data_IF_865610676090
#
_entry.id   IF_865610676090
#
_cell.length_a   1.000
_cell.length_b   1.000
_cell.length_c   1.000
_cell.angle_alpha   90.00
_cell.angle_beta   90.00
_cell.angle_gamma   90.00
#
_symmetry.space_group_name_H-M   'P 1'
#
loop_
_entity.id
_entity.type
_entity.pdbx_description
1 polymer ?
#
# COMPACT_ATOMS: atom_id res chain seq x y z
N UNK A 1 -8.38 -15.10 15.77
CA UNK A 1 -6.95 -14.60 14.62
C UNK A 1 -7.63 -16.23 13.60
N UNK A 2 -7.97 -16.14 12.12
CA UNK A 2 -8.70 -16.86 12.01
C UNK A 2 -8.25 -18.46 11.58
N UNK A 3 -6.90 -18.40 11.14
CA UNK A 3 -5.91 -19.91 11.75
C UNK A 3 -5.70 -20.40 13.07
N UNK A 4 -5.59 -19.60 14.08
CA UNK A 4 -5.73 -19.58 15.39
C UNK A 4 -7.01 -20.60 16.08
N UNK A 5 -7.82 -20.08 15.47
CA UNK A 5 -9.66 -20.51 15.65
C UNK A 5 -9.88 -21.87 14.99
N UNK A 6 -9.38 -22.11 13.70
CA UNK A 6 -8.85 -23.14 12.81
C UNK A 6 -8.48 -24.54 13.63
N UNK A 7 -7.26 -24.13 13.76
CA UNK A 7 -6.38 -24.92 14.74
C UNK A 7 -6.70 -25.54 16.35
N UNK A 8 -7.47 -25.02 16.77
CA UNK A 8 -7.80 -25.25 18.12
C UNK A 8 -9.18 -26.28 18.04
N UNK A 9 -9.80 -25.87 17.24
CA UNK A 9 -10.75 -26.94 16.80
C UNK A 9 -10.59 -28.05 16.15
N UNK A 10 -9.81 -27.75 15.33
CA UNK A 10 -9.55 -29.23 15.17
C UNK A 10 -7.50 -29.96 15.49
N UNK A 11 -7.34 -30.27 16.97
CA UNK A 11 -6.04 -30.11 17.45
C UNK A 11 -5.35 -31.63 17.05
N UNK A 12 -5.56 -32.13 15.93
CA UNK A 12 -5.17 -33.49 15.76
C UNK A 12 -4.49 -33.35 14.31
N UNK A 13 -3.01 -33.21 14.54
CA UNK A 13 -2.62 -33.88 12.90
C UNK A 13 -1.28 -34.99 13.01
N UNK A 14 -0.50 -35.01 12.79
CA UNK A 14 0.48 -36.29 12.87
C UNK A 14 2.26 -35.18 13.51
N UNK A 15 2.14 -34.47 14.05
CA UNK A 15 2.70 -33.64 14.08
C UNK A 15 3.55 -32.93 14.94
N UNK A 16 2.09 -33.07 16.06
CA UNK A 16 2.20 -32.26 17.06
C UNK A 16 0.64 -31.55 17.32
N UNK A 17 0.67 -30.49 18.45
CA UNK A 17 -0.30 -29.98 19.21
C UNK A 17 -0.51 -28.46 17.99
N UNK A 18 -1.40 -28.03 18.28
CA UNK A 18 -2.07 -26.62 17.54
C UNK A 18 -0.62 -25.80 17.75
N UNK A 19 -0.15 -25.35 18.90
CA UNK A 19 0.85 -24.50 18.99
C UNK A 19 2.21 -24.69 18.49
N UNK A 20 2.21 -26.06 18.41
CA UNK A 20 3.68 -26.56 18.20
C UNK A 20 3.92 -26.01 16.32
N UNK A 21 2.62 -27.01 16.02
CA UNK A 21 2.42 -26.79 14.39
C UNK A 21 2.04 -25.60 13.88
N UNK A 22 1.43 -24.47 14.43
CA UNK A 22 1.61 -22.75 14.27
C UNK A 22 2.93 -22.06 14.72
N UNK A 23 3.94 -22.69 15.66
CA UNK A 23 4.89 -22.21 15.74
C UNK A 23 5.81 -22.67 14.59
N UNK A 24 5.87 -24.00 14.26
CA UNK A 24 6.53 -24.34 13.09
C UNK A 24 6.75 -23.42 11.90
N UNK A 25 5.06 -23.84 11.78
CA UNK A 25 4.60 -22.87 10.46
C UNK A 25 5.14 -21.13 10.16
N UNK A 26 5.41 -20.48 11.27
CA UNK A 26 6.09 -19.05 11.47
C UNK A 26 7.48 -19.68 11.32
N UNK A 27 8.24 -20.70 12.11
CA UNK A 27 9.51 -20.10 11.92
C UNK A 27 9.61 -21.15 10.35
N UNK A 28 8.92 -21.45 9.21
CA UNK A 28 9.34 -22.35 8.73
C UNK A 28 9.73 -21.60 6.83
N UNK A 29 9.22 -20.13 7.13
CA UNK A 29 9.33 -19.06 6.07
C UNK A 29 8.48 -19.53 5.04
N UNK A 30 7.24 -20.07 5.59
CA UNK A 30 6.01 -20.24 5.06
C UNK A 30 4.83 -19.35 4.70
N UNK A 31 4.49 -18.45 3.98
CA UNK A 31 3.42 -18.01 3.74
C UNK A 31 1.86 -18.53 3.37
N UNK A 32 1.12 -18.38 4.24
CA UNK A 32 -0.41 -19.08 3.84
C UNK A 32 -1.16 -17.47 3.31
N UNK A 33 -1.50 -17.21 2.36
CA UNK A 33 -2.23 -15.72 1.61
C UNK A 33 -3.79 -16.20 1.25
N UNK A 34 -3.92 -15.41 1.71
CA UNK A 34 -5.99 -15.65 1.11
C UNK A 34 -6.71 -14.65 0.47
N UNK A 35 -6.50 -14.81 -0.59
CA UNK A 35 -7.16 -13.79 -1.23
C UNK A 35 -8.10 -12.31 -1.06
N UNK A 36 -9.12 -13.66 -0.78
CA UNK A 36 -10.53 -13.00 -0.99
C UNK A 36 -11.15 -13.23 0.42
N UNK A 37 -10.49 -13.74 1.75
CA UNK A 37 -10.46 -13.76 2.95
C UNK A 37 -11.87 -13.48 3.76
N UNK A 38 -12.74 -12.14 3.19
CA UNK A 38 -13.09 -11.53 3.69
C UNK A 38 -14.85 -11.50 2.95
N UNK A 39 -14.75 -12.52 1.94
CA UNK A 39 -16.33 -12.80 1.35
C UNK A 39 -16.55 -14.34 2.13
N UNK A 40 -15.47 -15.10 2.68
CA UNK A 40 -15.95 -16.71 3.72
C UNK A 40 -16.94 -16.11 4.24
N UNK A 41 -17.43 -17.82 4.00
CA UNK A 41 -19.35 -18.35 4.73
C UNK A 41 -18.88 -18.53 5.93
N UNK A 42 -17.63 -18.96 6.27
CA UNK A 42 -17.01 -19.53 7.87
C UNK A 42 -17.57 -20.70 7.82
N UNK A 43 -17.98 -21.39 7.10
CA UNK A 43 -18.22 -22.80 6.59
C UNK A 43 -17.70 -23.97 5.77
N UNK A 44 -17.21 -22.79 4.56
CA UNK A 44 -16.65 -23.56 3.44
C UNK A 44 -15.46 -23.78 3.75
N UNK A 45 -14.54 -25.21 3.43
CA UNK A 45 -13.01 -25.48 3.43
C UNK A 45 -12.27 -24.97 2.20
N UNK A 46 -10.97 -24.66 2.70
CA UNK A 46 -10.34 -23.86 1.91
C UNK A 46 -10.30 -25.18 0.58
N UNK A 47 -9.69 -24.20 -0.77
CA UNK A 47 -9.13 -25.10 -1.23
C UNK A 47 -7.58 -24.78 -1.36
N UNK A 48 -6.65 -25.65 -1.42
CA UNK A 48 -5.41 -25.33 -1.34
C UNK A 48 -4.73 -25.67 -2.62
N UNK A 49 -3.83 -24.29 -2.74
CA UNK A 49 -2.99 -24.21 -3.79
C UNK A 49 -1.67 -23.82 -3.39
N UNK A 50 -0.34 -23.75 -3.92
CA UNK A 50 0.78 -23.00 -4.28
C UNK A 50 1.02 -22.26 -5.26
N UNK A 51 2.02 -21.21 -4.84
CA UNK A 51 2.60 -20.53 -5.72
C UNK A 51 3.26 -21.48 -7.04
N UNK A 52 2.88 -21.68 -8.50
CA UNK A 52 3.79 -22.22 -9.33
C UNK A 52 5.05 -21.36 -9.29
N UNK A 53 5.52 -20.47 -9.23
CA UNK A 53 6.96 -19.69 -9.35
C UNK A 53 7.03 -19.36 -10.68
N UNK A 54 5.87 -19.74 -11.84
CA UNK A 54 6.95 -19.45 -12.97
C UNK A 54 5.76 -19.04 -13.73
N UNK A 55 5.45 -17.55 -12.94
CA UNK A 55 4.21 -16.76 -13.67
C UNK A 55 3.13 -17.39 -14.51
N UNK A 56 2.58 -18.88 -14.11
CA UNK A 56 1.64 -19.07 -14.08
C UNK A 56 0.40 -18.24 -13.39
N UNK A 57 -0.67 -18.64 -14.43
CA UNK A 57 -2.02 -17.54 -13.71
C UNK A 57 -3.21 -18.18 -13.08
N UNK A 58 -2.44 -19.81 -13.16
CA UNK A 58 -3.47 -21.34 -12.58
C UNK A 58 -2.36 -22.24 -11.69
N UNK A 59 -2.90 -22.94 -11.07
CA UNK A 59 -2.43 -23.96 -10.62
C UNK A 59 -3.19 -25.15 -10.47
N UNK A 60 -2.80 -26.48 -9.93
CA UNK A 60 -3.60 -27.30 -9.73
C UNK A 60 -3.58 -27.48 -7.97
N UNK A 61 -5.19 -26.82 -7.26
CA UNK A 61 -5.23 -27.33 -6.09
C UNK A 61 -5.96 -28.73 -5.38
N UNK A 62 -6.32 -28.29 -4.23
CA UNK A 62 -6.43 -29.97 -3.40
C UNK A 62 -8.04 -29.28 -2.77
N UNK A 63 -8.75 -29.69 -3.12
CA UNK A 63 -9.93 -29.74 -2.50
C UNK A 63 -10.89 -30.97 -1.49
N UNK A 64 -10.77 -30.43 -0.49
CA UNK A 64 -11.81 -31.36 0.15
C UNK A 64 -13.12 -31.74 0.30
N UNK A 65 -13.32 -33.10 -0.85
CA UNK A 65 -14.52 -33.08 -0.50
C UNK A 65 -15.50 -34.60 -0.03
N UNK A 66 -16.42 -34.61 0.73
CA UNK A 66 -16.96 -34.94 1.35
C UNK A 66 -18.16 -35.75 0.18
N UNK A 67 -18.14 -37.44 0.18
CA UNK A 67 -18.66 -38.20 -0.47
C UNK A 67 -20.16 -38.38 0.37
N UNK A 68 -21.23 -39.04 -0.76
CA UNK A 68 -22.88 -38.99 -0.05
C UNK A 68 -22.66 -40.48 1.07
N UNK A 69 -21.28 -40.85 0.89
CA UNK A 69 -21.18 -41.89 2.70
C UNK A 69 -20.37 -41.50 3.51
N UNK A 70 -20.24 -40.06 3.57
CA UNK A 70 -19.63 -39.64 4.24
C UNK A 70 -18.30 -39.30 4.56
N UNK A 71 -17.79 -40.12 3.34
CA UNK A 71 -16.28 -40.68 3.36
C UNK A 71 -15.40 -38.99 2.73
N UNK A 72 -14.52 -38.00 3.70
CA UNK A 72 -13.64 -37.29 2.94
C UNK A 72 -12.59 -37.62 1.89
N UNK A 73 -12.49 -37.22 0.79
CA UNK A 73 -11.43 -37.30 0.08
C UNK A 73 -11.25 -36.01 -0.45
N UNK A 74 -9.77 -36.26 -1.37
CA UNK A 74 -8.88 -35.15 -1.75
C UNK A 74 -9.56 -34.83 -3.24
N UNK A 75 -9.74 -34.06 -4.07
CA UNK A 75 -10.05 -33.65 -5.62
C UNK A 75 -9.22 -32.62 -6.19
N UNK A 76 -8.52 -33.10 -7.02
CA UNK A 76 -7.39 -32.24 -7.83
C UNK A 76 -8.20 -31.61 -8.56
N UNK A 77 -8.05 -29.74 -8.38
CA UNK A 77 -9.17 -28.68 -9.26
C UNK A 77 -7.95 -27.67 -9.78
N UNK A 78 -8.33 -27.29 -11.10
CA UNK A 78 -7.67 -25.97 -12.20
C UNK A 78 -7.80 -24.71 -10.90
N UNK A 79 -6.88 -24.26 -9.97
CA UNK A 79 -7.45 -23.26 -9.43
C UNK A 79 -6.43 -21.75 -10.27
N UNK A 80 -7.98 -20.92 -10.47
CA UNK A 80 -7.40 -19.88 -10.65
C UNK A 80 -7.78 -18.50 -10.30
N UNK A 81 -7.53 -17.33 -10.42
CA UNK A 81 -8.71 -16.25 -9.69
C UNK A 81 -9.78 -16.15 -9.62
N UNK A 82 -10.33 -16.34 -10.71
CA UNK A 82 -12.05 -16.27 -10.66
C UNK A 82 -12.08 -17.36 -9.57
N UNK A 83 -11.83 -18.25 -9.87
CA UNK A 83 -12.07 -19.57 -9.08
C UNK A 83 -12.21 -19.02 -7.21
N UNK A 84 -11.10 -18.30 -6.68
CA UNK A 84 -10.41 -17.91 -5.86
C UNK A 84 -11.32 -16.64 -5.49
N UNK A 85 -11.92 -16.14 -6.15
CA UNK A 85 -13.18 -14.85 -6.05
C UNK A 85 -14.28 -15.37 -5.43
N UNK A 86 -15.02 -16.83 -5.73
CA UNK A 86 -15.67 -17.63 -5.67
C UNK A 86 -15.77 -18.62 -4.29
N UNK A 87 -14.78 -19.32 -4.31
CA UNK A 87 -14.08 -20.25 -3.29
C UNK A 87 -13.27 -19.69 -2.57
N UNK A 88 -13.57 -20.04 -1.32
CA UNK A 88 -12.36 -20.19 -0.04
C UNK A 88 -10.78 -20.43 -0.52
N UNK A 89 -10.05 -19.87 -1.10
CA UNK A 89 -8.47 -20.68 -1.36
C UNK A 89 -7.41 -20.31 -0.58
N UNK A 90 -6.37 -20.96 0.11
CA UNK A 90 -5.46 -20.84 0.36
C UNK A 90 -4.44 -21.23 -0.44
N UNK A 91 -3.76 -20.37 -0.69
CA UNK A 91 -2.22 -20.24 -1.58
C UNK A 91 -1.28 -19.99 -0.35
N UNK A 92 -0.31 -21.52 -0.95
CA UNK A 92 0.72 -21.45 0.17
C UNK A 92 2.07 -20.72 -1.13
N UNK A 93 2.84 -19.91 -0.31
CA UNK A 93 3.98 -19.49 -0.70
C UNK A 93 5.42 -19.15 -0.05
N UNK A 94 6.67 -18.59 -0.40
CA UNK A 94 7.20 -18.46 0.41
C UNK A 94 7.53 -16.88 0.89
N UNK A 95 7.71 -16.65 2.06
CA UNK A 95 8.21 -15.29 2.47
C UNK A 95 9.07 -14.75 2.28
N UNK A 96 9.58 -14.04 1.34
CA UNK A 96 11.14 -14.00 1.30
C UNK A 96 11.22 -12.33 1.30
N UNK A 97 10.41 -11.45 1.75
CA UNK A 97 10.68 -10.05 2.52
C UNK A 97 9.67 -9.70 3.49
N UNK A 98 9.88 -10.50 4.92
CA UNK A 98 9.23 -9.93 5.99
C UNK A 98 9.34 -8.89 6.70
N UNK A 99 10.17 -8.20 6.94
CA UNK A 99 11.20 -7.02 7.61
C UNK A 99 10.02 -5.63 7.82
N UNK A 100 9.01 -5.75 7.01
CA UNK A 100 8.52 -4.33 7.04
C UNK A 100 7.13 -4.77 7.47
N UNK A 101 6.83 -3.71 8.85
CA UNK A 101 5.50 -3.87 8.90
C UNK A 101 4.59 -2.92 8.30
N UNK A 102 3.39 -2.69 7.87
CA UNK A 102 2.77 -1.66 6.97
C UNK A 102 2.24 -1.09 7.96
N UNK A 103 2.36 0.07 7.52
CA UNK A 103 1.87 1.29 8.57
C UNK A 103 0.06 0.62 8.73
N UNK A 104 -0.24 0.35 9.86
CA UNK A 104 -1.86 -0.13 10.27
C UNK A 104 -2.26 1.33 9.57
N UNK A 105 -2.74 0.75 8.45
CA UNK A 105 -4.04 2.33 7.76
C UNK A 105 -4.72 2.56 9.42
N UNK A 106 -5.11 3.15 9.94
CA UNK A 106 -6.05 3.42 10.80
C UNK A 106 -7.13 3.08 10.43
N UNK A 107 -7.73 2.93 11.55
CA UNK A 107 -9.39 1.81 11.38
C UNK A 107 -10.27 3.28 11.19
N UNK A 108 -9.46 4.71 10.66
CA UNK A 108 -9.57 6.18 11.20
C UNK A 108 -10.14 6.63 9.86
N UNK A 109 -11.53 6.19 10.03
CA UNK A 109 -12.62 7.01 9.22
C UNK A 109 -13.14 6.82 7.70
N UNK A 110 -14.11 6.28 7.65
CA UNK A 110 -14.84 5.92 6.01
C UNK A 110 -15.31 7.23 5.59
N UNK A 111 -14.70 8.33 6.40
CA UNK A 111 -15.52 9.86 6.35
C UNK A 111 -14.29 10.68 5.93
N UNK A 112 -14.77 11.46 4.75
CA UNK A 112 -13.90 12.87 4.91
C UNK A 112 -14.75 13.76 5.73
N UNK A 113 -14.24 14.85 6.33
CA UNK A 113 -14.84 15.48 7.30
C UNK A 113 -14.64 16.74 5.73
N UNK A 114 -16.03 17.33 5.59
CA UNK A 114 -16.39 18.95 4.96
C UNK A 114 -16.00 19.98 6.29
N UNK A 115 -15.76 21.04 5.54
CA UNK A 115 -15.47 22.12 6.35
C UNK A 115 -16.69 22.78 7.52
N UNK A 116 -17.67 22.18 7.46
CA UNK A 116 -18.95 22.28 8.04
C UNK A 116 -19.44 20.96 9.29
N UNK A 117 -17.86 20.11 9.34
CA UNK A 117 -18.14 19.09 10.12
C UNK A 117 -18.67 17.95 9.75
N UNK A 118 -19.29 17.90 8.41
CA UNK A 118 -19.95 16.50 8.05
C UNK A 118 -19.18 15.38 7.32
N UNK A 119 -19.47 14.25 7.77
CA UNK A 119 -19.13 12.92 7.61
C UNK A 119 -19.45 12.58 6.03
N UNK A 120 -18.53 12.58 4.98
CA UNK A 120 -18.94 11.98 3.41
C UNK A 120 -18.66 10.61 3.66
N UNK A 121 -19.22 9.75 2.96
CA UNK A 121 -18.47 8.53 2.66
C UNK A 121 -17.41 8.34 1.47
N UNK A 122 -16.74 7.77 1.35
CA UNK A 122 -15.81 7.80 0.16
C UNK A 122 -16.40 7.37 -1.35
N UNK A 123 -17.29 7.17 -1.74
CA UNK A 123 -18.13 6.59 -2.55
C UNK A 123 -19.07 7.64 -3.41
N UNK A 124 -18.90 9.38 -2.53
CA UNK A 124 -20.11 10.24 -2.89
C UNK A 124 -19.46 10.72 -4.39
N UNK A 125 -20.04 11.89 -5.10
CA UNK A 125 -19.16 12.26 -5.92
C UNK A 125 -18.31 13.51 -5.09
N UNK A 126 -16.77 13.13 -5.13
CA UNK A 126 -15.90 14.40 -3.93
C UNK A 126 -15.88 15.95 -4.81
N UNK A 127 -15.95 15.56 -5.96
CA UNK A 127 -15.53 17.56 -6.36
C UNK A 127 -15.99 18.63 -5.64
N UNK A 128 -17.48 18.23 -5.55
CA UNK A 128 -17.75 19.79 -4.56
C UNK A 128 -17.57 20.33 -3.12
N UNK A 129 -16.73 19.38 -2.75
CA UNK A 129 -16.14 19.29 -1.12
C UNK A 129 -14.46 19.47 -1.22
N UNK A 130 -13.94 19.24 -2.67
CA UNK A 130 -12.51 19.93 -2.78
C UNK A 130 -12.18 21.19 -3.09
N UNK A 131 -12.59 21.76 -3.30
CA UNK A 131 -12.82 23.39 -3.71
C UNK A 131 -12.22 24.34 -2.34
N UNK A 132 -12.19 23.71 -1.44
CA UNK A 132 -11.79 24.29 -0.56
C UNK A 132 -10.37 25.25 -0.28
N UNK A 133 -10.86 26.59 0.17
CA UNK A 133 -9.00 27.12 -0.02
C UNK A 133 -8.38 27.55 1.40
N UNK A 134 -7.23 27.27 1.50
CA UNK A 134 -6.20 26.99 2.48
C UNK A 134 -6.07 28.49 3.26
N UNK A 135 -6.15 28.17 4.66
CA UNK A 135 -5.59 29.67 5.20
C UNK A 135 -4.28 29.76 5.50
N UNK A 136 -4.12 30.92 5.90
CA UNK A 136 -2.15 31.50 6.73
C UNK A 136 -1.98 30.45 7.57
N UNK A 137 -2.26 29.26 7.73
CA UNK A 137 -1.45 28.73 8.90
C UNK A 137 -0.37 27.67 8.27
N UNK A 138 0.64 27.05 9.05
CA UNK A 138 1.34 25.98 8.86
C UNK A 138 0.72 25.08 7.99
N UNK A 139 0.91 25.07 6.83
CA UNK A 139 0.41 24.01 5.84
C UNK A 139 1.44 22.80 5.33
N UNK A 140 0.29 21.64 5.53
CA UNK A 140 0.87 20.23 5.82
C UNK A 140 0.14 19.60 4.55
N UNK A 141 1.59 18.74 4.21
CA UNK A 141 0.80 17.58 2.95
C UNK A 141 0.64 16.76 3.64
N UNK A 142 -0.50 15.86 3.18
CA UNK A 142 -0.83 14.48 3.18
C UNK A 142 -1.45 14.05 2.13
N UNK A 143 -1.40 12.43 2.14
CA UNK A 143 -2.05 11.52 1.27
C UNK A 143 -3.22 11.29 1.66
N UNK A 144 -4.19 11.61 1.38
CA UNK A 144 -5.45 11.67 1.83
C UNK A 144 -6.34 10.04 1.56
N UNK A 145 -6.20 9.79 0.43
CA UNK A 145 -6.73 8.74 -0.34
C UNK A 145 -5.26 8.02 -1.76
N UNK A 146 -5.33 6.07 -1.74
CA UNK A 146 -4.97 5.76 -2.65
C UNK A 146 -5.98 4.94 -3.42
N UNK A 147 -5.73 4.66 -4.80
CA UNK A 147 -6.23 3.91 -5.45
C UNK A 147 -5.44 3.72 -6.16
N UNK A 148 -5.15 1.84 -6.64
CA UNK A 148 -4.43 1.04 -7.41
C UNK A 148 -5.57 0.31 -8.30
N UNK A 149 -5.62 0.85 -9.86
CA UNK A 149 -6.23 0.76 -10.74
C UNK A 149 -5.55 -1.10 -11.79
N UNK A 150 -4.00 -1.10 -11.35
CA UNK A 150 -3.44 -2.51 -11.92
C UNK A 150 -3.15 -3.34 -10.83
N UNK A 151 -2.87 -4.56 -11.23
CA UNK A 151 -1.84 -5.54 -10.15
C UNK A 151 -0.43 -5.45 -10.98
N UNK A 152 0.60 -5.08 -9.85
CA UNK A 152 1.58 -5.76 -10.70
C UNK A 152 2.25 -7.49 -10.57
N UNK A 153 1.88 -8.28 -9.79
CA UNK A 153 2.23 -9.50 -9.57
C UNK A 153 0.99 -10.25 -10.05
N UNK A 154 1.66 -11.33 -10.12
CA UNK A 154 0.64 -12.56 -10.29
C UNK A 154 -0.55 -12.84 -8.74
N UNK A 155 -1.68 -13.22 -8.87
CA UNK A 155 -2.75 -13.19 -7.92
C UNK A 155 -1.94 -14.35 -6.66
N UNK A 156 -1.13 -14.81 -7.15
CA UNK A 156 -0.18 -16.08 -6.11
C UNK A 156 0.38 -15.21 -5.47
N UNK A 157 1.29 -13.80 -5.52
CA UNK A 157 2.28 -13.31 -4.84
C UNK A 157 1.53 -12.62 -3.34
N UNK A 158 0.46 -12.31 -3.48
CA UNK A 158 -0.34 -11.75 -2.24
C UNK A 158 -0.55 -10.47 -2.77
N UNK A 159 -1.14 -9.31 -1.54
CA UNK A 159 -1.34 -8.05 -1.74
C UNK A 159 -0.68 -7.26 -2.14
N UNK A 160 -0.90 -6.07 -3.19
CA UNK A 160 0.74 -5.39 -4.07
C UNK A 160 0.97 -4.34 -2.74
N UNK A 161 2.37 -4.11 -2.52
CA UNK A 161 2.75 -3.21 -1.73
C UNK A 161 3.55 -2.50 -2.14
N UNK A 162 3.03 -0.95 -1.71
CA UNK A 162 3.15 -0.05 -2.63
C UNK A 162 4.16 0.66 -1.58
N UNK A 163 5.62 1.05 -2.06
CA UNK A 163 6.52 2.44 -1.61
C UNK A 163 6.29 3.49 -1.55
N UNK A 164 5.58 4.55 -0.95
CA UNK A 164 5.21 6.18 -1.65
C UNK A 164 6.17 6.78 -1.05
N UNK A 165 7.24 7.95 -1.52
CA UNK A 165 8.28 8.45 -0.82
C UNK A 165 8.25 10.06 -1.50
N UNK A 166 8.11 10.86 -0.66
CA UNK A 166 8.69 12.01 -0.39
C UNK A 166 9.61 12.65 -0.66
N UNK A 167 10.89 13.00 -1.13
CA UNK A 167 11.93 14.37 -1.14
C UNK A 167 11.67 15.15 -0.87
N UNK A 168 11.66 16.28 0.10
CA UNK A 168 12.03 17.84 0.45
C UNK A 168 12.77 18.40 1.41
N UNK A 169 12.43 19.72 1.54
CA UNK A 169 13.35 20.45 2.50
C UNK A 169 12.02 20.93 3.65
N UNK A 170 11.95 19.96 4.50
CA UNK A 170 10.92 20.47 5.31
C UNK A 170 10.80 21.64 6.11
N UNK A 171 9.59 22.51 6.20
CA UNK A 171 10.28 23.81 6.90
C UNK A 171 10.65 24.95 6.40
N UNK A 172 11.24 24.78 5.25
CA UNK A 172 12.34 25.65 4.42
C UNK A 172 12.03 26.92 4.63
N UNK A 173 13.01 27.77 5.18
CA UNK A 173 12.65 29.45 5.59
C UNK A 173 13.99 30.18 5.30
N UNK A 174 14.54 30.02 4.57
CA UNK A 174 15.54 30.73 4.04
C UNK A 174 15.81 32.51 4.07
N UNK A 175 16.42 33.28 4.42
CA UNK A 175 16.57 34.95 3.74
C UNK A 175 17.71 35.21 3.43
N UNK A 176 19.12 34.38 3.63
CA UNK A 176 19.87 35.06 2.54
C UNK A 176 20.32 33.05 1.93
N UNK A 177 21.27 33.48 0.98
CA UNK A 177 21.72 32.24 0.00
C UNK A 177 22.70 31.56 1.12
N UNK A 178 23.32 31.66 2.01
CA UNK A 178 23.93 31.14 3.31
C UNK A 178 23.25 30.08 4.51
N UNK A 179 21.89 30.52 4.23
CA UNK A 179 21.26 29.87 4.82
C UNK A 179 20.38 28.40 4.57
N UNK A 180 20.78 28.37 2.86
CA UNK A 180 20.57 26.98 2.18
C UNK A 180 21.18 26.05 3.46
N UNK A 181 22.40 26.05 3.44
CA UNK A 181 23.49 25.09 4.12
C UNK A 181 23.21 24.64 5.28
N UNK A 182 21.94 25.40 5.94
CA UNK A 182 21.57 25.14 7.46
C UNK A 182 20.60 23.93 7.06
N UNK A 183 20.15 23.64 5.82
CA UNK A 183 18.78 22.54 5.42
C UNK A 183 19.63 21.53 5.07
N UNK A 184 19.28 20.69 5.65
CA UNK A 184 18.95 18.71 4.99
C UNK A 184 17.93 18.43 4.29
N UNK A 185 17.93 17.85 3.21
CA UNK A 185 16.64 18.06 2.82
C UNK A 185 16.74 16.07 3.61
N UNK A 186 15.34 15.96 3.26
CA UNK A 186 14.90 14.48 4.06
C UNK A 186 13.68 13.56 2.98
N UNK A 187 14.13 12.32 3.19
CA UNK A 187 12.89 11.61 2.57
C UNK A 187 11.84 10.78 3.30
N UNK A 188 10.77 11.47 3.37
CA UNK A 188 9.24 10.37 4.12
C UNK A 188 9.52 9.72 3.32
N UNK A 189 9.15 8.23 3.83
CA UNK A 189 8.33 6.98 3.43
C UNK A 189 7.29 6.26 3.84
N UNK A 190 6.61 5.86 3.38
CA UNK A 190 5.51 4.75 4.22
C UNK A 190 5.30 3.64 2.93
N UNK A 191 4.62 2.36 3.64
CA UNK A 191 4.13 1.73 3.06
C UNK A 191 2.69 1.47 2.98
N UNK A 192 2.00 0.96 1.43
CA UNK A 192 0.50 1.13 1.40
C UNK A 192 -0.01 -0.54 1.44
N UNK A 193 0.14 -1.09 1.92
CA UNK A 193 -0.68 -2.36 1.11
C UNK A 193 -2.20 -2.73 0.20
N UNK A 194 -2.37 -2.89 -0.81
CA UNK A 194 -3.61 -3.34 -1.52
C UNK A 194 -4.13 -4.59 -1.38
N UNK A 195 -5.52 -4.36 -0.90
CA UNK A 195 -5.62 -6.52 -1.35
C UNK A 195 -5.98 -6.26 -2.70
N UNK A 196 -6.44 -7.83 -3.17
CA UNK A 196 -6.23 -7.77 -4.51
C UNK A 196 -8.43 -7.75 -4.86
N UNK A 197 -8.93 -7.89 -3.34
CA UNK A 197 -9.80 -7.05 -3.19
C UNK A 197 -10.71 -5.78 -3.55
N UNK A 198 -9.27 -5.25 -3.00
CA UNK A 198 -9.60 -3.69 -3.11
C UNK A 198 -8.98 -2.95 -4.33
N UNK A 199 -8.54 -4.10 -5.37
CA UNK A 199 -8.26 -3.28 -6.73
C UNK A 199 -9.37 -2.45 -7.23
N UNK A 200 -8.98 -0.73 -7.70
CA UNK A 200 -10.60 -0.25 -8.51
C UNK A 200 -10.87 0.31 -7.04
N UNK A 201 -10.89 0.52 -5.80
CA UNK A 201 -11.04 1.03 -4.64
C UNK A 201 -10.52 1.80 -3.98
N UNK A 202 -11.03 3.06 -3.83
CA UNK A 202 -10.41 4.43 -3.45
C UNK A 202 -10.01 4.06 -1.71
N UNK A 203 -9.16 3.65 -1.12
CA UNK A 203 -8.39 3.76 0.08
C UNK A 203 -8.04 4.65 1.00
N UNK A 204 -8.81 5.31 2.07
CA UNK A 204 -8.67 6.54 2.71
C UNK A 204 -7.55 6.05 3.54
N UNK A 205 -6.60 7.29 3.45
CA UNK A 205 -5.23 7.06 4.02
C UNK A 205 -5.48 9.04 5.06
N UNK A 206 -4.18 8.70 5.99
CA UNK A 206 -4.03 9.75 6.74
C UNK A 206 -2.27 10.36 6.94
N UNK A 207 -1.16 10.03 5.40
CA UNK A 207 -0.46 9.79 5.56
C UNK A 207 -0.14 11.27 5.90
N UNK A 208 1.16 11.67 6.57
CA UNK A 208 1.51 13.34 6.86
C UNK A 208 3.45 13.00 5.99
N UNK A 209 3.18 13.53 4.45
CA UNK A 209 4.48 13.40 4.08
C UNK A 209 5.27 14.82 4.14
N UNK A 210 4.80 15.97 4.43
CA UNK A 210 5.51 16.95 5.41
C UNK A 210 4.80 18.05 6.48
N UNK A 211 5.17 18.20 7.46
CA UNK A 211 4.15 19.02 7.88
C UNK A 211 4.82 20.78 8.15
N UNK A 212 5.13 21.33 7.30
CA UNK A 212 6.14 22.73 7.11
C UNK A 212 6.03 23.08 5.58
N UNK A 213 4.99 22.80 4.51
CA UNK A 213 5.43 23.12 3.08
C UNK A 213 4.93 24.59 2.88
N UNK A 214 6.05 24.88 3.30
CA UNK A 214 6.86 26.48 2.90
C UNK A 214 5.90 27.57 1.54
N UNK A 215 5.83 28.44 1.10
CA UNK A 215 5.45 28.98 0.28
C UNK A 215 7.16 29.19 -0.70
N UNK A 216 8.50 28.98 -0.09
CA UNK A 216 9.86 29.03 -0.46
C UNK A 216 9.97 27.59 -1.08
N UNK A 217 9.01 26.85 -0.84
CA UNK A 217 9.16 25.10 -1.31
C UNK A 217 8.64 25.18 -2.96
N UNK A 218 9.43 25.16 -4.11
CA UNK A 218 8.82 25.47 -5.00
C UNK A 218 8.37 23.77 -5.83
N UNK A 219 9.07 22.63 -5.76
CA UNK A 219 8.34 21.19 -5.45
C UNK A 219 8.91 20.70 -4.61
N UNK A 220 8.32 18.82 -4.58
CA UNK A 220 9.03 17.88 -3.88
C UNK A 220 9.56 16.84 -4.38
N UNK A 221 9.90 16.14 -4.54
CA UNK A 221 10.66 15.16 -4.96
C UNK A 221 9.72 13.81 -4.75
N UNK A 222 8.85 13.17 -5.68
CA UNK A 222 7.91 11.51 -5.24
C UNK A 222 8.32 10.99 -6.10
N UNK A 223 7.99 10.08 -5.04
CA UNK A 223 8.31 8.16 -6.05
C UNK A 223 7.52 7.36 -5.12
N UNK A 224 6.60 6.73 -6.20
CA UNK A 224 5.46 5.29 -6.07
C UNK A 224 6.38 4.34 -6.46
N UNK A 225 6.65 3.26 -5.87
CA UNK A 225 7.21 2.28 -6.29
C UNK A 225 5.98 0.87 -5.75
N UNK A 226 5.78 -0.72 -6.42
CA UNK A 226 5.65 -1.24 -5.86
C UNK A 226 6.95 -2.63 -5.20
N UNK A 227 6.90 -3.44 -4.35
CA UNK A 227 8.09 -3.85 -3.90
C UNK A 227 7.89 -5.41 -4.12
N UNK A 228 9.21 -5.37 -5.07
CA UNK A 228 9.71 -6.81 -5.39
C UNK A 228 10.73 -7.21 -4.56
N UNK A 229 11.27 -6.29 -4.07
CA UNK A 229 13.17 -6.87 -3.07
C UNK A 229 14.11 -6.39 -4.02
N UNK A 230 14.74 -7.04 -3.38
CA UNK A 230 16.57 -6.81 -4.28
C UNK A 230 16.96 -6.06 -3.28
N UNK A 231 18.04 -5.27 -4.21
CA UNK A 231 19.40 -4.56 -3.51
C UNK A 231 18.69 -3.54 -3.39
N UNK A 232 18.94 -2.32 -2.87
CA UNK A 232 18.99 -1.14 -2.36
C UNK A 232 19.74 -0.06 -3.29
N UNK A 233 19.19 0.65 -3.98
CA UNK A 233 19.68 1.73 -4.99
C UNK A 233 19.07 2.69 -4.56
N UNK A 234 19.47 4.55 -5.00
CA UNK A 234 19.15 5.33 -4.90
C UNK A 234 18.76 6.01 -6.22
N UNK A 235 17.19 7.28 -6.34
CA UNK A 235 17.03 7.50 -6.97
C UNK A 235 17.64 9.08 -6.82
N UNK A 236 19.01 9.34 -7.88
CA UNK A 236 19.42 10.91 -7.15
C UNK A 236 18.13 11.43 -8.06
N UNK A 237 17.87 13.16 -7.51
CA UNK A 237 16.35 13.58 -7.86
C UNK A 237 16.91 15.03 -7.59
N UNK A 238 16.23 15.86 -7.75
CA UNK A 238 16.25 17.13 -6.89
C UNK A 238 14.87 17.66 -6.29
N UNK A 239 15.26 18.68 -5.12
CA UNK A 239 13.51 19.86 -4.65
C UNK A 239 14.29 21.07 -5.24
N UNK A 240 13.51 22.20 -5.55
CA UNK A 240 13.61 23.39 -5.54
C UNK A 240 12.96 23.96 -4.68
N UNK A 241 13.96 24.69 -3.90
CA UNK A 241 13.25 25.69 -3.37
C UNK A 241 13.64 27.67 -3.57
N UNK A 242 13.11 28.60 -3.56
CA UNK A 242 13.04 30.03 -3.71
C UNK A 242 13.57 30.73 -2.42
N UNK A 243 14.87 31.89 -2.82
CA UNK A 243 15.23 32.56 -2.21
C UNK A 243 15.56 33.56 -2.47
N UNK A 244 15.05 35.19 -2.30
CA UNK A 244 14.71 36.45 -2.69
C UNK A 244 14.66 36.19 -4.43
N UNK A 245 14.08 35.81 -4.75
CA UNK A 245 13.49 35.21 -6.71
C UNK A 245 14.84 34.35 -6.96
N UNK A 246 15.31 33.44 -6.46
CA UNK A 246 16.12 33.11 -7.25
C UNK A 246 15.97 31.25 -6.87
N UNK A 247 15.86 30.70 -7.48
CA UNK A 247 15.37 29.22 -7.27
C UNK A 247 16.79 28.68 -6.82
N UNK A 248 16.96 27.16 -6.47
CA UNK A 248 17.84 26.72 -5.73
C UNK A 248 17.64 25.25 -5.77
N UNK A 249 18.40 24.14 -6.31
CA UNK A 249 17.98 22.94 -6.60
C UNK A 249 18.86 22.65 -4.90
N UNK A 250 17.85 21.37 -4.37
CA UNK A 250 18.60 20.68 -3.39
C UNK A 250 18.53 19.05 -4.11
N UNK A 251 19.80 18.95 -3.88
CA UNK A 251 20.41 16.85 -4.32
C UNK A 251 19.29 16.68 -3.04
N UNK A 252 18.58 15.27 -3.74
CA UNK A 252 18.30 14.44 -2.93
C UNK A 252 18.13 13.27 -3.60
N UNK A 253 18.65 12.03 -2.35
CA UNK A 253 18.53 10.11 -2.90
C UNK A 253 17.47 9.45 -2.30
N UNK A 254 16.91 9.09 -2.91
CA UNK A 254 15.53 8.52 -2.53
C UNK A 254 16.20 6.90 -2.97
N UNK A 255 16.08 6.19 -1.77
CA UNK A 255 15.70 4.67 -2.10
C UNK A 255 14.90 4.16 -2.13
N UNK A 256 15.26 3.04 -3.30
CA UNK A 256 14.25 1.96 -3.60
C UNK A 256 14.98 0.72 -3.85
N UNK A 257 14.06 -0.91 -3.73
CA UNK A 257 14.15 -1.62 -4.39
C UNK A 257 15.23 -1.84 -5.67
N UNK A 258 15.79 -2.44 -6.56
CA UNK A 258 16.50 -2.42 -7.45
C UNK A 258 15.52 -3.40 -8.71
N UNK A 259 15.07 -4.58 -7.96
CA UNK A 259 13.77 -4.98 -8.58
C UNK A 259 12.52 -4.60 -8.54
N UNK A 260 12.10 -3.11 -8.01
CA UNK A 260 10.73 -2.65 -7.84
C UNK A 260 10.32 -2.01 -9.02
N UNK A 261 8.58 -2.73 -9.22
CA UNK A 261 8.28 -1.82 -9.96
C UNK A 261 8.15 -0.24 -10.07
N UNK A 262 8.73 0.36 -10.96
CA UNK A 262 8.54 2.26 -10.83
C UNK A 262 7.21 2.42 -11.08
N UNK A 263 6.01 2.88 -10.70
CA UNK A 263 4.62 3.53 -10.90
C UNK A 263 5.11 4.33 -11.43
N UNK A 264 5.83 5.80 -10.51
CA UNK A 264 5.71 6.91 -10.73
C UNK A 264 6.60 7.21 -10.26
N UNK A 265 7.39 8.04 -10.99
CA UNK A 265 8.87 9.08 -10.29
C UNK A 265 9.14 10.45 -10.64
N UNK A 266 8.99 11.44 -10.15
CA UNK A 266 9.03 12.90 -10.61
C UNK A 266 8.60 13.57 -9.81
N UNK A 267 8.96 15.08 -10.14
CA UNK A 267 8.50 16.19 -9.01
C UNK A 267 7.30 16.85 -9.07
N UNK A 268 6.79 17.06 -8.05
CA UNK A 268 5.90 18.25 -8.31
C UNK A 268 5.38 19.33 -7.32
N UNK A 269 4.83 20.20 -8.25
CA UNK A 269 4.91 21.34 -7.73
C UNK A 269 4.39 21.87 -6.62
N UNK A 270 5.01 22.98 -6.00
CA UNK A 270 3.37 23.53 -4.75
C UNK A 270 2.32 24.02 -5.44
N UNK A 271 2.68 24.40 -6.27
CA UNK A 271 1.65 25.37 -7.48
C UNK A 271 0.14 24.26 -7.42
N UNK A 272 0.90 23.30 -7.97
CA UNK A 272 0.08 22.14 -8.62
C UNK A 272 -0.96 21.63 -6.97
N UNK A 273 -0.10 21.34 -6.23
CA UNK A 273 -0.77 19.85 -5.08
C UNK A 273 -0.99 21.29 -3.99
N UNK A 274 -0.98 23.18 -3.85
CA UNK A 274 -1.68 23.47 -3.59
C UNK A 274 -2.54 24.33 -4.15
N UNK A 275 -3.23 23.54 -5.22
CA UNK A 275 -4.23 24.41 -6.21
C UNK A 275 -5.52 24.86 -5.60
N UNK A 276 -5.57 23.06 -4.83
CA UNK A 276 -7.19 23.46 -3.51
C UNK A 276 -6.61 22.69 -2.43
N UNK A 277 -7.45 22.85 -1.45
CA UNK A 277 -7.71 21.77 -0.20
C UNK A 277 -6.85 20.15 -0.84
N UNK A 278 -7.31 19.60 -1.62
CA UNK A 278 -7.44 18.76 -2.18
C UNK A 278 -7.05 18.14 -3.87
N UNK A 279 -6.09 17.45 -3.95
CA UNK A 279 -5.99 17.24 -5.56
C UNK A 279 -5.56 16.19 -5.83
N UNK A 280 -6.66 15.25 -6.65
CA UNK A 280 -6.36 14.19 -7.22
C UNK A 280 -5.45 14.19 -8.45
N UNK A 281 -4.13 13.38 -8.67
CA UNK A 281 -3.42 13.12 -9.41
C UNK A 281 -3.56 11.67 -9.91
N UNK A 282 -3.48 11.66 -11.17
CA UNK A 282 -3.65 9.98 -11.99
C UNK A 282 -1.43 9.73 -12.05
N UNK A 283 -0.61 8.57 -11.60
CA UNK A 283 0.36 8.86 -11.44
C UNK A 283 0.59 7.58 -11.96
N UNK A 284 0.58 7.51 -13.52
CA UNK A 284 1.18 6.12 -14.26
C UNK A 284 -0.25 5.03 -13.48
N UNK A 285 -0.16 3.80 -12.90
CA UNK A 285 -1.55 2.95 -12.74
C UNK A 285 -2.20 3.48 -11.33
N UNK A 286 -1.94 3.91 -10.84
CA UNK A 286 -2.47 4.87 -9.21
C UNK A 286 -2.85 6.20 -9.32
N UNK A 287 -4.19 6.54 -8.67
CA UNK A 287 -4.32 7.91 -8.28
C UNK A 287 -4.00 8.02 -6.92
N UNK A 288 -3.80 9.23 -6.57
CA UNK A 288 -3.26 9.57 -5.35
C UNK A 288 -4.27 10.46 -4.89
N UNK A 289 -5.02 11.18 -3.84
CA UNK A 289 -5.66 12.09 -3.49
C UNK A 289 -4.11 13.21 -2.20
N UNK A 290 -4.07 13.56 -2.85
CA UNK A 290 -3.19 14.72 -1.77
C UNK A 290 -4.09 15.68 -1.29
N UNK A 291 -3.87 16.00 0.15
CA UNK A 291 -4.54 16.72 0.97
C UNK A 291 -3.62 18.22 1.50
N UNK A 292 -4.11 19.37 1.16
CA UNK A 292 -2.90 20.73 1.31
C UNK A 292 -3.82 20.80 2.99
N UNK A 293 -3.55 21.00 4.21
CA UNK A 293 -4.00 21.35 5.36
C UNK A 293 -3.58 22.72 5.74
#
# INVERSE_FOLDING_TARGET
>A
NLLSDYFAEHPRTKSGGPEESLRALMESGIQIYWPYSEEWDGESFPIVTFDPENGQESNIGYELVTSADGTTGVKEVTVDEDLARQHPVWVINRNDDSEYSPISIFSGKQYLMSENGKCLAVDDDLMPVLCGKTGDSRKVLKIRAFQMMRNYDSWFAGASEFWIKCGAVNGFRAATEEDLAKYTPSVTDCMVVVKRSQLGRTLPLGIVMLTDFTDQMENIAFLITEDDGGTIEEWKCEATVKVKSKSWGVNISIPYHSKDDIVWRGQLSRDYLASSRYTISRLGDVSVTFEME
#
